data_IF_321115373164
#
_entry.id   IF_321115373164
#
_cell.length_a   1.000
_cell.length_b   1.000
_cell.length_c   1.000
_cell.angle_alpha   90.00
_cell.angle_beta   90.00
_cell.angle_gamma   90.00
#
_symmetry.space_group_name_H-M   'P 1'
#
loop_
_entity.id
_entity.type
_entity.pdbx_description
1 polymer ?
#
# COMPACT_ATOMS: atom_id res chain seq x y z
N UNK A 1 -34.80 -16.52 -26.02
CA UNK A 1 -33.92 -15.29 -25.54
C UNK A 1 -33.29 -15.44 -24.67
N UNK A 2 -32.55 -16.21 -23.87
CA UNK A 2 -32.15 -16.53 -22.59
C UNK A 2 -30.92 -16.85 -22.31
N UNK A 3 -29.89 -17.29 -23.55
CA UNK A 3 -28.62 -17.79 -23.32
C UNK A 3 -27.73 -16.41 -23.42
N UNK A 4 -27.98 -15.76 -24.54
CA UNK A 4 -27.24 -14.98 -25.05
C UNK A 4 -27.18 -13.49 -23.96
N UNK A 5 -28.26 -13.46 -23.68
CA UNK A 5 -28.68 -12.35 -22.48
C UNK A 5 -28.04 -12.87 -20.82
N UNK A 6 -28.10 -13.71 -20.40
CA UNK A 6 -27.16 -14.63 -19.47
C UNK A 6 -25.85 -14.65 -19.70
N UNK A 7 -25.40 -14.56 -20.88
CA UNK A 7 -23.56 -14.44 -20.74
C UNK A 7 -23.46 -13.62 -20.76
N UNK A 8 -24.02 -12.44 -21.30
CA UNK A 8 -23.82 -10.73 -21.13
C UNK A 8 -23.78 -10.34 -19.94
N UNK A 9 -24.71 -10.90 -18.73
CA UNK A 9 -25.19 -10.34 -17.88
C UNK A 9 -23.73 -11.17 -16.52
N UNK A 10 -23.63 -12.52 -16.92
CA UNK A 10 -22.33 -13.13 -16.29
C UNK A 10 -21.28 -12.39 -16.49
N UNK A 11 -20.72 -12.11 -18.16
CA UNK A 11 -19.82 -11.18 -18.14
C UNK A 11 -19.35 -10.15 -18.09
N UNK A 12 -20.82 -9.06 -17.79
CA UNK A 12 -20.84 -8.07 -16.99
C UNK A 12 -20.84 -8.15 -15.72
N UNK A 13 -20.92 -8.88 -14.72
CA UNK A 13 -21.01 -9.03 -13.83
C UNK A 13 -18.97 -9.73 -13.13
N UNK A 14 -18.85 -10.68 -13.89
CA UNK A 14 -17.27 -10.39 -13.72
C UNK A 14 -16.64 -9.49 -14.39
N UNK A 15 -16.72 -8.83 -15.18
CA UNK A 15 -15.66 -7.42 -15.60
C UNK A 15 -15.98 -6.09 -14.35
N UNK A 16 -17.11 -5.78 -13.41
CA UNK A 16 -17.22 -5.44 -12.41
C UNK A 16 -16.63 -5.74 -11.53
N UNK A 17 -16.43 -6.94 -10.76
CA UNK A 17 -15.42 -8.02 -10.10
C UNK A 17 -14.16 -7.51 -10.74
N UNK A 18 -13.54 -7.42 -11.66
CA UNK A 18 -12.50 -6.83 -11.75
C UNK A 18 -12.12 -4.98 -11.66
N UNK A 19 -13.00 -4.53 -12.32
CA UNK A 19 -12.88 -2.88 -11.91
C UNK A 19 -12.71 -2.67 -10.61
N UNK A 20 -12.85 -3.50 -9.61
CA UNK A 20 -12.75 -2.20 -7.93
C UNK A 20 -11.31 -2.85 -7.78
N UNK A 21 -10.55 -4.05 -7.79
CA UNK A 21 -9.65 -3.95 -7.41
C UNK A 21 -8.17 -3.57 -7.74
N UNK A 22 -8.01 -2.36 -8.25
CA UNK A 22 -6.69 -1.78 -8.54
C UNK A 22 -5.91 -1.01 -7.75
N UNK A 23 -6.72 -0.42 -6.65
CA UNK A 23 -6.26 0.72 -5.82
C UNK A 23 -6.49 -0.49 -4.18
N UNK A 24 -5.26 -0.60 -3.61
CA UNK A 24 -4.88 -1.12 -2.53
C UNK A 24 -4.74 0.19 -1.42
N UNK A 25 -5.35 0.44 -0.56
CA UNK A 25 -5.12 1.33 0.72
C UNK A 25 -4.49 0.30 1.98
N UNK A 26 -3.04 0.47 2.18
CA UNK A 26 -2.65 -0.23 2.76
C UNK A 26 -2.37 0.36 4.60
N UNK A 27 -3.00 0.16 5.26
CA UNK A 27 -2.30 0.53 6.61
C UNK A 27 -1.48 0.17 7.60
N UNK A 28 -0.48 0.77 7.68
CA UNK A 28 0.66 0.18 8.91
C UNK A 28 0.77 0.70 9.51
N UNK A 29 0.73 0.33 11.01
CA UNK A 29 0.57 1.00 11.62
C UNK A 29 1.46 2.20 12.79
N UNK A 30 2.92 1.57 12.11
CA UNK A 30 4.26 2.61 12.62
C UNK A 30 5.14 2.12 11.06
N UNK A 31 4.74 3.10 9.79
CA UNK A 31 6.18 2.88 8.88
C UNK A 31 7.01 3.56 9.02
N UNK A 32 7.63 3.30 8.66
CA UNK A 32 9.40 3.32 8.49
C UNK A 32 9.82 4.43 7.30
N UNK A 33 10.53 5.49 7.57
CA UNK A 33 11.19 6.30 5.99
C UNK A 33 12.58 6.33 5.93
N UNK A 34 13.56 5.24 5.52
CA UNK A 34 14.58 5.24 5.52
C UNK A 34 15.55 6.20 3.92
N UNK A 35 15.88 7.25 3.63
CA UNK A 35 16.25 7.76 2.57
C UNK A 35 17.25 6.62 2.13
N UNK A 36 17.20 6.39 0.77
CA UNK A 36 17.87 5.45 -0.04
C UNK A 36 18.91 6.05 -1.36
N UNK A 37 18.47 7.53 -1.47
CA UNK A 37 19.53 8.28 -2.53
C UNK A 37 18.18 9.79 -2.63
N UNK A 38 19.13 10.48 -3.33
CA UNK A 38 18.40 11.81 -2.96
C UNK A 38 16.61 12.15 -3.87
N UNK A 39 16.31 10.97 -4.38
CA UNK A 39 15.26 10.95 -5.06
C UNK A 39 13.96 9.70 -4.50
N UNK A 40 14.43 8.99 -3.66
CA UNK A 40 13.61 8.46 -2.89
C UNK A 40 13.83 7.46 -1.67
N UNK A 41 12.60 7.19 -0.99
CA UNK A 41 12.48 6.70 0.50
C UNK A 41 12.18 5.46 0.02
N UNK A 42 12.80 4.34 1.59
CA UNK A 42 11.88 3.03 1.65
C UNK A 42 11.36 2.92 2.84
N UNK A 43 9.91 1.76 2.72
CA UNK A 43 9.45 1.88 3.41
C UNK A 43 8.79 0.00 3.49
N UNK A 44 8.49 -0.03 4.54
CA UNK A 44 7.80 -1.61 4.45
C UNK A 44 7.26 -1.74 5.55
N UNK A 45 7.05 -3.35 5.94
CA UNK A 45 6.71 -4.18 6.93
C UNK A 45 7.10 -5.16 7.03
N UNK A 46 7.16 -6.05 8.26
CA UNK A 46 7.46 -7.25 8.54
C UNK A 46 6.34 -8.21 8.70
N UNK A 47 6.57 -9.91 8.18
CA UNK A 47 5.95 -10.62 8.59
C UNK A 47 6.83 -11.98 9.34
N UNK A 48 6.02 -12.48 10.34
CA UNK A 48 6.75 -13.95 10.35
C UNK A 48 6.84 -14.98 9.28
N UNK A 49 8.11 -15.73 9.12
CA UNK A 49 8.48 -16.61 8.02
C UNK A 49 8.27 -18.13 8.27
N UNK A 50 7.05 -18.23 7.22
CA UNK A 50 6.85 -20.11 7.55
C UNK A 50 7.78 -20.62 7.43
N UNK A 51 8.93 -20.16 6.64
CA UNK A 51 10.06 -21.33 6.59
C UNK A 51 11.36 -21.04 7.44
N UNK A 52 11.41 -22.05 8.32
CA UNK A 52 12.19 -22.11 9.07
C UNK A 52 13.37 -21.88 9.19
N UNK A 53 13.97 -21.70 8.03
CA UNK A 53 15.30 -21.27 8.05
C UNK A 53 15.59 -19.63 8.30
N UNK A 54 14.67 -18.72 8.16
CA UNK A 54 14.48 -17.65 7.88
C UNK A 54 13.58 -17.47 9.27
N UNK A 55 13.75 -16.23 9.39
CA UNK A 55 13.46 -15.61 11.07
C UNK A 55 11.79 -14.68 10.67
N UNK A 56 11.74 -14.09 9.04
CA UNK A 56 11.18 -13.14 9.29
C UNK A 56 10.99 -12.91 7.22
N UNK A 57 9.80 -12.41 6.92
CA UNK A 57 9.38 -11.70 5.39
C UNK A 57 9.42 -10.39 5.38
N UNK A 58 10.11 -9.88 4.84
CA UNK A 58 10.60 -8.17 4.92
C UNK A 58 9.34 -8.03 3.49
N UNK A 59 8.16 -7.25 3.46
CA UNK A 59 7.71 -6.87 2.41
C UNK A 59 8.61 -5.39 2.12
N UNK A 60 9.10 -4.65 0.69
CA UNK A 60 9.62 -3.31 0.24
C UNK A 60 9.03 -2.25 -0.14
N UNK A 61 8.68 -1.30 0.19
CA UNK A 61 8.31 -0.32 -0.90
C UNK A 61 9.02 0.55 -1.30
N UNK A 62 9.09 1.32 -2.01
CA UNK A 62 9.65 2.58 -2.39
C UNK A 62 8.92 4.28 -2.58
N UNK A 63 9.11 4.79 -2.07
CA UNK A 63 8.31 6.32 -2.35
C UNK A 63 9.49 7.14 -2.80
N UNK A 64 8.54 7.82 -3.99
CA UNK A 64 9.77 8.81 -5.23
C UNK A 64 9.35 10.35 -4.53
N UNK A 65 10.24 10.60 -4.57
CA UNK A 65 9.79 12.67 -4.15
C UNK A 65 10.47 13.47 -4.93
N UNK A 66 10.40 13.31 -6.03
CA UNK A 66 10.61 14.43 -7.31
C UNK A 66 9.60 15.01 -7.37
N UNK A 67 9.60 16.33 -7.28
CA UNK A 67 8.12 17.05 -7.99
C UNK A 67 8.85 18.15 -9.16
N UNK A 68 8.39 18.57 -9.89
CA UNK A 68 8.82 19.63 -10.57
C UNK A 68 8.22 20.85 -10.55
N UNK A 69 8.72 22.11 -9.87
CA UNK A 69 8.25 23.57 -9.44
C UNK A 69 8.65 24.18 -10.92
N UNK A 70 7.54 24.27 -11.16
CA UNK A 70 7.20 25.07 -12.38
C UNK A 70 7.87 26.59 -12.67
N UNK A 71 7.74 27.42 -11.15
CA UNK A 71 7.53 28.86 -11.11
C UNK A 71 9.62 28.94 -10.71
N UNK A 72 10.43 27.64 -10.30
CA UNK A 72 11.50 27.69 -10.81
C UNK A 72 12.36 27.08 -12.02
N UNK A 73 11.51 26.62 -12.70
CA UNK A 73 11.76 25.49 -13.95
C UNK A 73 13.12 24.70 -13.30
N UNK A 74 12.30 23.98 -11.96
CA UNK A 74 13.82 23.21 -11.36
C UNK A 74 12.78 21.96 -10.96
N UNK A 75 13.81 21.09 -10.71
CA UNK A 75 13.15 19.45 -9.92
C UNK A 75 13.75 19.66 -8.47
N UNK A 76 12.60 19.49 -7.82
CA UNK A 76 12.70 19.68 -6.74
C UNK A 76 12.77 18.03 -5.69
N UNK A 77 12.97 18.32 -4.08
CA UNK A 77 12.80 17.05 -3.85
C UNK A 77 11.82 17.33 -2.15
N UNK A 78 10.67 16.32 -2.19
CA UNK A 78 10.14 16.43 -1.10
C UNK A 78 10.16 15.35 0.22
N UNK A 79 10.11 15.47 0.79
CA UNK A 79 10.01 14.85 2.75
C UNK A 79 8.58 13.79 2.18
N UNK A 80 8.78 12.57 3.12
CA UNK A 80 7.67 11.49 2.91
C UNK A 80 6.18 12.50 3.71
N UNK A 81 6.57 13.54 5.04
CA UNK A 81 5.70 14.10 5.50
C UNK A 81 4.61 15.39 3.97
N UNK A 82 5.36 16.31 3.34
CA UNK A 82 5.17 16.69 2.72
C UNK A 82 4.80 16.15 1.21
N UNK A 83 4.75 14.78 1.36
CA UNK A 83 4.24 13.50 -0.12
C UNK A 83 2.77 13.75 0.17
N UNK A 84 2.36 13.71 1.46
CA UNK A 84 0.76 13.30 2.27
C UNK A 84 0.32 13.93 1.46
N UNK A 85 -0.55 13.91 0.74
CA UNK A 85 -2.22 14.06 0.55
C UNK A 85 -3.25 13.70 1.66
N UNK A 86 -3.79 14.72 2.12
CA UNK A 86 -5.03 14.94 2.98
C UNK A 86 -6.23 14.39 1.75
N UNK A 87 -6.73 13.37 2.40
CA UNK A 87 -8.52 12.61 2.04
C UNK A 87 -9.65 13.08 2.48
N UNK A 88 -10.23 13.58 2.54
CA UNK A 88 -11.77 13.40 3.39
C UNK A 88 -12.66 12.09 2.50
N UNK A 89 -13.05 10.78 3.27
CA UNK A 89 -14.15 10.49 2.17
C UNK A 89 -14.86 9.47 3.87
N UNK A 90 -16.14 9.46 3.22
CA UNK A 90 -17.02 9.16 4.60
C UNK A 90 -16.85 7.42 4.71
N UNK A 91 -16.05 6.92 3.57
CA UNK A 91 -15.99 4.99 3.76
C UNK A 91 -14.63 4.81 3.34
N UNK A 92 -13.50 5.06 3.56
CA UNK A 92 -12.27 4.39 2.65
C UNK A 92 -12.24 2.62 2.82
N UNK A 93 -12.20 2.10 1.95
CA UNK A 93 -11.91 0.51 2.76
C UNK A 93 -10.59 0.64 2.29
N UNK A 94 -9.57 -0.41 3.59
CA UNK A 94 -8.38 -0.27 3.37
C UNK A 94 -7.95 -1.43 3.98
N UNK A 95 -6.93 -1.99 4.04
CA UNK A 95 -6.31 -3.83 5.03
C UNK A 95 -5.48 -3.04 5.45
N UNK A 96 -5.44 -3.86 7.20
CA UNK A 96 -4.47 -3.72 7.85
C UNK A 96 -2.87 -5.08 7.50
N UNK A 97 -1.48 -4.96 8.04
CA UNK A 97 -1.08 -5.99 7.74
C UNK A 97 -1.42 -7.55 8.10
N UNK A 98 -2.14 -7.12 8.89
CA UNK A 98 -2.84 -8.80 9.60
C UNK A 98 -3.64 -9.07 8.77
N UNK A 99 -4.25 -8.32 7.69
CA UNK A 99 -5.39 -8.89 7.47
C UNK A 99 -5.08 -8.77 6.21
N UNK A 100 -3.85 -8.32 5.48
CA UNK A 100 -3.26 -8.40 4.25
C UNK A 100 -2.39 -10.14 4.31
N UNK A 101 -1.93 -10.48 5.35
CA UNK A 101 -0.73 -11.48 5.50
C UNK A 101 -1.61 -13.01 6.45
N UNK A 102 -2.69 -12.71 6.89
CA UNK A 102 -3.83 -13.88 7.54
C UNK A 102 -3.74 -14.94 6.84
N UNK A 103 -3.32 -15.70 6.79
CA UNK A 103 -3.83 -17.47 6.38
C UNK A 103 -2.72 -17.29 4.95
N UNK A 104 -2.21 -16.57 4.38
CA UNK A 104 -0.94 -16.65 3.25
C UNK A 104 0.08 -16.45 3.54
N UNK A 105 0.31 -17.95 2.78
CA UNK A 105 1.75 -18.06 2.56
C UNK A 105 2.75 -16.73 1.72
N UNK A 106 3.95 -16.57 2.02
CA UNK A 106 4.98 -15.48 2.12
C UNK A 106 4.22 -14.82 0.06
N UNK A 107 4.79 -15.65 0.05
CA UNK A 107 4.64 -15.73 -1.70
C UNK A 107 3.30 -15.17 -2.64
N UNK A 108 2.03 -15.76 -1.66
CA UNK A 108 0.86 -15.38 -2.25
C UNK A 108 0.63 -14.14 -1.79
N UNK A 109 1.26 -13.60 -0.48
CA UNK A 109 1.42 -11.87 -0.35
C UNK A 109 2.14 -11.01 -1.03
N UNK A 110 3.53 -11.40 -1.65
CA UNK A 110 4.42 -10.76 -2.81
C UNK A 110 3.39 -11.04 -3.98
N UNK A 111 2.72 -11.67 -4.71
CA UNK A 111 1.86 -12.25 -5.92
C UNK A 111 0.85 -11.08 -5.98
N UNK A 112 -0.03 -10.52 -4.65
CA UNK A 112 -1.15 -9.80 -4.25
C UNK A 112 -0.55 -8.33 -4.43
N UNK A 113 0.75 -8.16 -3.77
CA UNK A 113 0.99 -6.56 -4.13
C UNK A 113 2.00 -6.42 -5.20
N UNK A 114 2.45 -7.17 -6.07
CA UNK A 114 2.77 -7.31 -7.82
C UNK A 114 1.82 -7.01 -7.99
N UNK A 115 0.38 -7.29 -8.21
CA UNK A 115 -0.52 -7.34 -9.16
C UNK A 115 -1.18 -6.04 -8.91
N UNK A 116 -1.19 -5.35 -7.72
CA UNK A 116 -1.97 -4.01 -7.81
C UNK A 116 -1.40 -2.86 -8.49
N UNK A 117 -2.23 -2.01 -9.09
CA UNK A 117 -1.68 -1.08 -9.78
C UNK A 117 -1.35 -0.12 -8.96
N UNK A 118 -1.83 0.08 -7.88
CA UNK A 118 -1.62 1.79 -7.22
C UNK A 118 -1.76 0.78 -5.77
N UNK A 119 -0.84 1.44 -4.83
CA UNK A 119 -0.82 0.99 -3.17
C UNK A 119 -0.41 2.64 -2.55
N UNK A 120 -1.54 2.69 -1.57
CA UNK A 120 -0.96 3.69 -1.10
C UNK A 120 -0.89 3.27 0.64
N UNK A 121 0.23 4.02 1.05
CA UNK A 121 -0.29 4.12 2.55
C UNK A 121 -1.09 4.86 2.86
N UNK A 122 -1.56 4.34 3.94
CA UNK A 122 -2.98 5.03 4.69
C UNK A 122 -2.60 5.52 6.12
N UNK A 123 -2.60 6.97 6.72
CA UNK A 123 -2.26 6.85 8.05
C UNK A 123 -3.88 8.04 8.21
N UNK A 124 -4.21 7.71 9.46
CA UNK A 124 -5.32 8.55 9.99
C UNK A 124 -5.21 9.71 10.61
N UNK A 125 -5.83 10.76 10.19
CA UNK A 125 -5.44 12.11 11.05
C UNK A 125 -6.44 12.51 12.37
N UNK A 126 -5.53 12.30 13.36
CA UNK A 126 -5.73 12.30 14.79
C UNK A 126 -6.87 13.89 14.95
N UNK A 127 -8.29 13.98 14.59
CA UNK A 127 -9.49 14.81 14.48
C UNK A 127 -9.79 14.89 15.82
N UNK A 128 -9.05 16.40 16.75
CA UNK A 128 -9.28 16.64 17.97
C UNK A 128 -10.84 18.00 17.86
N UNK A 129 -11.40 17.67 16.80
CA UNK A 129 -12.84 18.58 16.73
C UNK A 129 -13.96 17.97 17.20
N UNK A 130 -14.62 18.19 18.40
CA UNK A 130 -16.04 17.92 19.09
C UNK A 130 -17.21 18.03 17.65
N UNK A 131 -17.34 18.85 16.92
CA UNK A 131 -17.92 18.64 15.92
C UNK A 131 -18.00 18.25 14.42
N UNK A 132 -17.15 17.26 14.65
CA UNK A 132 -17.10 16.46 12.95
C UNK A 132 -17.62 15.24 13.55
N UNK A 133 -18.46 14.91 13.54
CA UNK A 133 -18.65 13.22 14.12
C UNK A 133 -19.07 12.29 13.11
N UNK A 134 -18.56 12.56 11.94
CA UNK A 134 -18.49 11.46 11.00
C UNK A 134 -17.95 11.39 9.66
N UNK A 135 -17.19 12.29 9.59
CA UNK A 135 -16.16 12.73 8.55
C UNK A 135 -14.71 12.22 9.33
N UNK A 136 -14.05 11.33 8.31
CA UNK A 136 -12.65 10.17 9.15
C UNK A 136 -11.66 11.32 7.85
N UNK A 137 -10.71 11.73 8.37
CA UNK A 137 -9.27 12.38 7.75
C UNK A 137 -8.61 11.80 7.42
N UNK A 138 -8.08 11.22 6.26
CA UNK A 138 -6.73 10.38 6.25
C UNK A 138 -5.74 11.26 5.32
N UNK A 139 -4.64 10.61 5.64
CA UNK A 139 -3.14 11.11 4.67
C UNK A 139 -2.91 9.70 4.21
N UNK A 140 -2.89 9.91 2.49
CA UNK A 140 -2.23 8.73 1.32
C UNK A 140 -1.13 9.00 0.94
N UNK A 141 -0.33 8.48 0.95
CA UNK A 141 1.49 8.51 0.17
C UNK A 141 1.15 7.39 -0.49
N UNK A 142 1.49 7.63 -2.02
CA UNK A 142 1.67 6.95 -2.75
C UNK A 142 3.23 5.67 -2.31
N UNK A 143 3.25 4.08 -2.73
CA UNK A 143 3.95 3.56 -2.58
C UNK A 143 4.22 2.55 -3.71
N UNK A 144 5.46 2.55 -3.91
CA UNK A 144 5.77 1.24 -5.50
C UNK A 144 6.01 0.17 -4.67
N UNK A 145 5.36 -0.73 -4.82
CA UNK A 145 6.13 -2.47 -4.39
C UNK A 145 7.47 -2.45 -5.11
N UNK A 146 8.37 -3.01 -4.35
CA UNK A 146 9.38 -3.59 -4.78
C UNK A 146 10.07 -4.73 -4.99
N UNK A 147 9.08 -5.47 -3.71
CA UNK A 147 9.63 -7.33 -3.59
C UNK A 147 9.60 -7.07 -2.16
N UNK A 148 9.90 -9.02 -2.04
CA UNK A 148 9.87 -9.13 -0.86
C UNK A 148 11.65 -9.95 -0.46
N UNK A 149 12.13 -9.68 0.78
CA UNK A 149 13.22 -10.49 0.99
C UNK A 149 13.15 -11.41 2.41
N UNK A 150 13.53 -12.36 2.60
CA UNK A 150 14.03 -13.05 3.63
C UNK A 150 15.49 -12.77 4.44
N UNK A 151 15.10 -12.67 5.92
CA UNK A 151 15.98 -12.74 6.59
C UNK A 151 16.07 -13.78 7.25
N UNK A 152 17.96 -14.21 7.12
CA UNK A 152 18.26 -15.45 7.40
C UNK A 152 18.59 -15.43 8.68
N UNK A 153 18.55 -16.83 9.63
CA UNK A 153 18.84 -17.04 11.08
C UNK A 153 20.75 -17.12 10.98
N UNK A 154 21.01 -16.17 11.93
CA UNK A 154 22.40 -16.32 12.01
C UNK A 154 23.09 -17.42 12.51
N UNK A 155 23.58 -18.37 11.79
CA UNK A 155 24.70 -19.70 12.74
C UNK A 155 25.19 -19.00 13.12
N UNK A 156 25.24 -19.00 14.97
CA UNK A 156 26.33 -18.89 16.00
C UNK A 156 27.49 -20.05 15.54
N UNK A 157 28.65 -19.26 14.80
CA UNK A 157 29.56 -19.64 14.39
C UNK A 157 30.02 -20.72 15.52
#
# INVERSE_FOLDING_TARGET
>A
MNKLIQSIIILLITANCFSQNETLYLKIEKPFFKKINTTSYITGFISKSEDPRFISDYFRFEVFNTVYIEDKNEIGYLTPKELRKKVSIDTLKYVTINELVEQKAFWQVHNELSLKKKIFLLEEVNCTSITAKNSFEYFILPLIYVGTRKNIIPTKG
#
